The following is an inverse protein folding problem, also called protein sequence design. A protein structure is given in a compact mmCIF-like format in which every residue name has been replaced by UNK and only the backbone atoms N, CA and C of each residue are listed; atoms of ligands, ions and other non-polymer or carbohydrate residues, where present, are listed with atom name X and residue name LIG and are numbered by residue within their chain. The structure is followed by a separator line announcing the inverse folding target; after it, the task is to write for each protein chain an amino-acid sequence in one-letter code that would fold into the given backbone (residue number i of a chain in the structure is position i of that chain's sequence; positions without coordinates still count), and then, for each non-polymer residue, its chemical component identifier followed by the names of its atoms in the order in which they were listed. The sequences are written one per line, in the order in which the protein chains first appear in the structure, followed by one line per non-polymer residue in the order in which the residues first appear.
data_IF_596966893714
#
_entry.id   IF_596966893714
#
_cell.length_a   1.000
_cell.length_b   1.000
_cell.length_c   1.000
_cell.angle_alpha   90.00
_cell.angle_beta   90.00
_cell.angle_gamma   90.00
#
_symmetry.space_group_name_H-M   'P 1'
#
loop_
_entity.id
_entity.type
_entity.pdbx_description
1 polymer ?
#
# COMPACT_ATOMS: atom_id res chain seq x y z
N UNK A 1 40.65 0.51 47.80
CA UNK A 1 41.25 1.25 46.40
C UNK A 1 40.53 1.13 44.71
N UNK A 2 39.62 1.33 44.23
CA UNK A 2 39.98 1.86 42.52
C UNK A 2 39.80 0.41 41.87
N UNK A 3 39.04 -0.39 41.10
CA UNK A 3 38.48 0.33 40.07
C UNK A 3 36.95 -0.53 40.05
N UNK A 4 35.99 0.59 39.51
CA UNK A 4 34.89 -0.02 38.78
C UNK A 4 35.13 0.55 37.34
N UNK A 5 35.42 -0.30 36.31
CA UNK A 5 34.05 -0.22 35.38
C UNK A 5 34.13 -1.30 34.81
N UNK A 6 32.46 -1.44 34.15
CA UNK A 6 31.64 -1.20 32.39
C UNK A 6 30.24 -1.38 32.46
N UNK A 7 29.00 -1.11 32.96
CA UNK A 7 28.25 -1.69 32.68
C UNK A 7 28.04 -2.06 31.22
N UNK A 8 27.68 -3.28 31.05
CA UNK A 8 27.96 -3.80 29.83
C UNK A 8 26.38 -3.26 28.91
N UNK A 9 26.90 -2.62 28.51
CA UNK A 9 25.76 -2.46 27.24
C UNK A 9 24.24 -3.38 26.78
N UNK A 10 23.55 -2.76 27.00
CA UNK A 10 22.21 -3.37 27.06
C UNK A 10 22.22 -3.77 25.33
N UNK A 11 22.48 -4.88 24.54
CA UNK A 11 22.03 -5.08 23.42
C UNK A 11 21.02 -4.71 22.98
N UNK A 12 20.32 -3.02 23.02
CA UNK A 12 18.98 -2.95 22.10
C UNK A 12 19.61 -3.05 20.61
N UNK A 13 19.30 -4.66 20.60
CA UNK A 13 19.27 -4.95 18.93
C UNK A 13 17.72 -4.19 18.61
N UNK A 14 17.76 -2.98 17.96
CA UNK A 14 16.76 -2.18 17.45
C UNK A 14 16.26 -3.34 16.27
N UNK A 15 15.33 -2.96 16.16
CA UNK A 15 13.66 -3.24 15.17
C UNK A 15 14.83 -3.74 14.08
N UNK A 16 14.60 -4.92 13.63
CA UNK A 16 14.55 -5.48 12.10
C UNK A 16 13.96 -4.62 11.46
N UNK A 17 13.92 -3.46 10.68
CA UNK A 17 13.25 -2.46 10.03
C UNK A 17 13.42 -3.31 8.98
N UNK A 18 12.28 -4.14 8.40
CA UNK A 18 12.30 -4.67 7.32
C UNK A 18 13.06 -3.47 6.20
N UNK A 19 14.01 -4.13 5.38
CA UNK A 19 14.41 -2.86 4.67
C UNK A 19 13.52 -3.43 3.14
N UNK A 20 13.02 -2.54 2.29
CA UNK A 20 12.44 -2.92 1.53
C UNK A 20 13.42 -3.31 0.37
N UNK A 21 12.89 -4.79 -0.02
CA UNK A 21 13.92 -5.20 -1.59
C UNK A 21 13.09 -4.05 -2.45
N UNK A 22 14.36 -3.59 -3.51
CA UNK A 22 13.84 -3.36 -5.05
C UNK A 22 12.91 -4.02 -5.44
N UNK A 23 11.90 -2.87 -5.71
CA UNK A 23 10.93 -3.57 -7.10
C UNK A 23 11.63 -4.06 -8.39
N UNK A 24 11.65 -5.16 -8.48
CA UNK A 24 11.77 -6.00 -9.57
C UNK A 24 10.65 -5.29 -10.86
N UNK A 25 10.90 -5.96 -12.09
CA UNK A 25 10.27 -5.41 -13.57
C UNK A 25 8.65 -5.87 -13.28
N UNK A 26 8.51 -6.94 -12.29
CA UNK A 26 7.38 -7.61 -12.53
C UNK A 26 6.37 -7.05 -11.20
N UNK A 27 7.16 -6.05 -10.44
CA UNK A 27 6.26 -4.85 -9.69
C UNK A 27 5.66 -4.05 -9.87
N UNK A 28 5.92 -3.64 -11.76
CA UNK A 28 5.28 -3.10 -12.57
C UNK A 28 4.72 -2.98 -13.68
N UNK A 29 4.56 -4.82 -13.88
CA UNK A 29 3.63 -5.44 -15.04
C UNK A 29 2.03 -5.21 -14.68
N UNK A 30 1.82 -4.79 -13.57
CA UNK A 30 0.15 -4.95 -13.00
C UNK A 30 -0.70 -3.29 -12.68
N UNK A 31 0.18 -2.23 -13.18
CA UNK A 31 -0.20 -1.42 -13.32
C UNK A 31 -1.90 -1.11 -13.59
N UNK A 32 -2.42 -1.04 -12.57
CA UNK A 32 -3.81 -0.09 -12.71
C UNK A 32 -3.81 1.11 -12.35
N UNK A 33 -4.42 1.77 -13.60
CA UNK A 33 -4.81 3.23 -14.03
C UNK A 33 -6.22 3.85 -14.14
N UNK A 34 -6.26 4.74 -13.29
CA UNK A 34 -7.89 5.26 -12.24
C UNK A 34 -7.94 6.22 -13.99
N UNK A 35 -8.76 6.64 -14.44
CA UNK A 35 -9.37 7.76 -14.86
C UNK A 35 -9.75 9.01 -14.59
N UNK A 36 -11.06 8.23 -13.55
CA UNK A 36 -11.68 9.41 -13.04
C UNK A 36 -12.51 8.29 -12.25
N UNK A 37 -13.74 9.45 -11.47
CA UNK A 37 -14.85 8.49 -10.93
C UNK A 37 -16.02 9.63 -10.09
N UNK A 38 -17.18 9.11 -10.17
CA UNK A 38 -18.48 9.51 -10.13
C UNK A 38 -19.56 9.30 -9.05
N UNK A 39 -19.82 9.60 -8.05
CA UNK A 39 -20.91 9.51 -7.03
C UNK A 39 -22.80 9.02 -8.08
N UNK A 40 -23.23 8.16 -7.86
CA UNK A 40 -24.71 8.73 -8.55
C UNK A 40 -25.52 9.69 -7.89
N UNK A 41 -26.52 9.86 -8.59
CA UNK A 41 -27.16 11.12 -7.71
C UNK A 41 -27.88 10.96 -6.53
N UNK A 42 -28.01 9.65 -6.04
CA UNK A 42 -28.69 8.96 -4.77
C UNK A 42 -27.87 8.55 -3.80
N UNK A 43 -26.70 8.92 -4.38
CA UNK A 43 -25.64 7.96 -3.69
C UNK A 43 -25.32 6.52 -3.07
N UNK A 44 -25.67 5.66 -3.95
CA UNK A 44 -25.56 4.27 -3.86
C UNK A 44 -24.92 3.62 -4.70
N UNK A 45 -24.04 4.58 -5.31
CA UNK A 45 -23.22 3.86 -6.48
C UNK A 45 -22.07 4.63 -6.59
N UNK A 46 -20.75 3.99 -7.18
CA UNK A 46 -19.61 4.68 -7.72
C UNK A 46 -19.60 4.52 -8.75
N UNK A 47 -19.30 5.64 -10.01
CA UNK A 47 -19.07 5.25 -11.12
C UNK A 47 -17.64 4.96 -10.93
N UNK A 48 -16.36 4.01 -11.23
CA UNK A 48 -15.14 4.15 -11.95
C UNK A 48 -14.85 3.75 -13.13
N UNK A 49 -13.69 4.53 -13.89
CA UNK A 49 -13.03 4.46 -15.19
C UNK A 49 -11.65 3.65 -14.52
N UNK A 50 -11.37 2.37 -15.03
CA UNK A 50 -10.06 1.56 -14.62
C UNK A 50 -9.72 0.78 -15.69
N UNK A 51 -8.68 0.42 -15.87
CA UNK A 51 -7.54 -0.58 -16.91
C UNK A 51 -7.40 -2.05 -16.57
N UNK A 52 -7.73 -2.79 -14.96
CA UNK A 52 -7.64 -3.61 -14.26
C UNK A 52 -7.77 -4.79 -15.43
N UNK A 53 -8.76 -5.30 -16.40
CA UNK A 53 -8.98 -6.24 -17.18
C UNK A 53 -7.80 -6.22 -18.72
N UNK A 54 -7.02 -5.15 -18.64
CA UNK A 54 -5.88 -4.55 -19.71
C UNK A 54 -6.64 -4.04 -20.67
N UNK A 55 -7.99 -2.73 -20.31
CA UNK A 55 -8.44 -2.11 -21.24
C UNK A 55 -9.44 -1.47 -20.74
N UNK A 56 -9.35 -0.22 -20.68
CA UNK A 56 -10.05 0.70 -19.71
C UNK A 56 -11.82 -0.04 -19.89
N UNK A 57 -12.05 0.34 -18.62
CA UNK A 57 -13.50 -0.20 -18.71
C UNK A 57 -14.16 0.63 -17.59
N UNK A 58 -16.02 0.97 -17.66
CA UNK A 58 -16.25 1.46 -16.39
C UNK A 58 -17.12 -0.03 -15.56
N UNK A 59 -16.64 0.35 -14.12
CA UNK A 59 -16.97 0.10 -13.18
C UNK A 59 -18.34 0.35 -12.37
N UNK A 60 -19.31 -0.25 -11.69
CA UNK A 60 -20.09 0.35 -11.05
C UNK A 60 -19.89 -0.67 -9.39
N UNK A 61 -19.96 0.24 -8.33
CA UNK A 61 -19.43 -0.19 -7.17
C UNK A 61 -20.55 0.31 -6.19
N UNK A 62 -21.35 -0.31 -5.89
CA UNK A 62 -22.19 -0.30 -4.65
C UNK A 62 -21.40 0.51 -3.48
N UNK A 63 -21.78 1.40 -2.68
CA UNK A 63 -20.96 2.47 -1.94
C UNK A 63 -21.43 1.75 -0.57
N UNK A 64 -22.16 1.07 -0.12
CA UNK A 64 -22.15 -0.22 1.27
C UNK A 64 -21.43 -1.20 1.17
N UNK A 65 -20.52 -1.13 0.29
CA UNK A 65 -19.89 -2.06 -0.17
C UNK A 65 -19.82 -3.44 -0.73
N UNK A 66 -19.40 -4.43 -0.67
CA UNK A 66 -19.68 -6.02 -1.34
C UNK A 66 -18.62 -6.71 -1.51
#
# INVERSE_FOLDING_TARGET
MVDRPFAMYEDHTMSSKTQPSLPTMDDFAAVITYGGASFSPDGTQLAVINNRSGQYNLWLQPVAGG
#
